data_IF_028553564559
#
_entry.id   IF_028553564559
#
_cell.length_a   1.000
_cell.length_b   1.000
_cell.length_c   1.000
_cell.angle_alpha   90.00
_cell.angle_beta   90.00
_cell.angle_gamma   90.00
#
_symmetry.space_group_name_H-M   'P 1'
#
loop_
_entity.id
_entity.type
_entity.pdbx_description
1 polymer ?
#
# COMPACT_ATOMS: atom_id res chain seq x y z
N UNK A 1 -54.20 -2.54 49.98
CA UNK A 1 -54.21 -1.97 48.44
C UNK A 1 -52.80 -2.58 48.62
N UNK A 2 -52.21 -3.10 47.30
CA UNK A 2 -50.96 -4.57 47.75
C UNK A 2 -49.62 -3.43 47.48
N UNK A 3 -48.89 -3.80 48.49
CA UNK A 3 -47.32 -4.05 49.05
C UNK A 3 -46.93 -4.72 47.74
N UNK A 4 -45.86 -3.87 47.00
CA UNK A 4 -44.78 -5.00 46.11
C UNK A 4 -43.63 -3.93 45.96
N UNK A 5 -42.81 -4.34 46.80
CA UNK A 5 -41.52 -3.94 46.60
C UNK A 5 -40.55 -4.39 45.65
N UNK A 6 -39.83 -3.37 44.76
CA UNK A 6 -39.04 -3.71 43.76
C UNK A 6 -37.86 -4.42 43.88
N UNK A 7 -37.38 -5.68 43.57
CA UNK A 7 -36.00 -6.20 44.30
C UNK A 7 -34.86 -6.19 42.78
N UNK A 8 -33.94 -5.77 43.47
CA UNK A 8 -32.95 -5.60 42.44
C UNK A 8 -31.87 -6.66 42.28
N UNK A 9 -32.23 -7.54 40.68
CA UNK A 9 -31.48 -8.78 40.69
C UNK A 9 -29.98 -8.45 39.93
N UNK A 10 -28.83 -8.00 40.75
CA UNK A 10 -27.80 -8.68 40.15
C UNK A 10 -27.68 -9.37 39.17
N UNK A 11 -27.19 -9.54 38.42
CA UNK A 11 -26.78 -10.48 37.40
C UNK A 11 -25.06 -10.45 37.06
N UNK A 12 -24.57 -11.12 38.27
CA UNK A 12 -22.58 -11.81 38.05
C UNK A 12 -23.15 -12.73 37.42
N UNK A 13 -22.55 -13.18 36.01
CA UNK A 13 -21.73 -14.49 35.76
C UNK A 13 -20.30 -14.28 34.80
N UNK A 14 -19.54 -14.86 35.77
CA UNK A 14 -18.48 -14.85 35.34
C UNK A 14 -18.25 -15.35 33.96
N UNK A 15 -17.62 -15.33 32.81
CA UNK A 15 -17.66 -15.95 31.51
C UNK A 15 -15.47 -15.38 31.69
N UNK A 16 -15.20 -16.19 31.85
CA UNK A 16 -13.63 -16.56 31.64
C UNK A 16 -13.18 -16.25 30.39
N UNK A 17 -12.16 -14.94 30.16
CA UNK A 17 -11.70 -14.71 28.88
C UNK A 17 -10.92 -15.89 28.33
N UNK A 18 -11.52 -16.54 27.49
CA UNK A 18 -10.79 -17.63 26.64
C UNK A 18 -10.43 -16.87 25.50
N UNK A 19 -9.26 -16.67 25.60
CA UNK A 19 -8.20 -16.25 24.62
C UNK A 19 -8.20 -17.51 23.30
N UNK A 20 -9.27 -16.85 22.12
CA UNK A 20 -9.09 -18.18 21.25
C UNK A 20 -8.63 -17.81 20.30
N UNK A 21 -7.03 -18.00 20.37
CA UNK A 21 -6.21 -18.10 19.01
C UNK A 21 -7.41 -18.14 17.86
N UNK A 22 -7.15 -17.44 17.09
CA UNK A 22 -7.57 -18.02 15.56
C UNK A 22 -7.16 -19.28 15.33
N UNK A 23 -7.84 -20.36 14.54
CA UNK A 23 -7.28 -21.39 14.16
C UNK A 23 -6.65 -21.67 12.80
N UNK A 24 -5.47 -22.46 13.30
CA UNK A 24 -3.90 -22.33 12.25
C UNK A 24 -4.62 -22.68 10.70
N UNK A 25 -5.74 -23.33 10.42
CA UNK A 25 -6.08 -23.09 8.99
C UNK A 25 -6.64 -22.06 8.28
N UNK A 26 -6.76 -21.17 9.06
CA UNK A 26 -7.16 -19.53 8.42
C UNK A 26 -5.99 -19.27 7.46
N UNK A 27 -4.86 -19.56 8.08
CA UNK A 27 -3.60 -18.72 8.04
C UNK A 27 -2.97 -19.10 6.76
N UNK A 28 -3.11 -20.50 6.60
CA UNK A 28 -2.59 -21.29 5.41
C UNK A 28 -3.57 -20.63 3.91
N UNK A 29 -4.61 -20.64 4.44
CA UNK A 29 -5.70 -20.15 3.16
C UNK A 29 -4.83 -18.21 3.02
N UNK A 30 -4.99 -17.15 3.88
CA UNK A 30 -4.50 -16.38 3.21
C UNK A 30 -2.83 -16.06 2.27
N UNK A 31 -1.80 -17.28 2.91
CA UNK A 31 -0.61 -17.13 2.19
C UNK A 31 -0.72 -16.71 0.74
N UNK A 32 0.28 -15.42 0.23
CA UNK A 32 0.52 -15.01 -0.77
C UNK A 32 2.13 -15.86 -1.36
N UNK A 33 1.75 -16.14 -2.76
CA UNK A 33 2.90 -16.59 -3.24
C UNK A 33 3.34 -15.60 -4.46
N UNK A 34 4.91 -15.73 -4.73
CA UNK A 34 5.33 -14.90 -5.62
C UNK A 34 4.81 -15.40 -7.07
N UNK A 35 4.24 -16.74 -7.37
CA UNK A 35 3.42 -17.33 -8.58
C UNK A 35 1.73 -16.82 -8.39
N UNK A 36 1.23 -16.32 -6.94
CA UNK A 36 -0.02 -15.59 -7.05
C UNK A 36 -0.22 -14.11 -7.45
N UNK A 37 1.14 -13.61 -7.39
CA UNK A 37 1.85 -12.32 -7.89
C UNK A 37 2.13 -12.14 -9.40
N UNK A 38 2.40 -12.96 -9.95
CA UNK A 38 3.02 -13.48 -11.27
C UNK A 38 1.65 -13.29 -12.16
N UNK A 39 0.80 -13.85 -11.93
CA UNK A 39 -0.76 -14.40 -12.03
C UNK A 39 -1.71 -12.93 -12.34
N UNK A 40 -0.84 -11.97 -11.43
CA UNK A 40 -2.10 -10.34 -11.80
C UNK A 40 -1.50 -9.73 -13.03
N UNK A 41 -2.55 -9.29 -13.86
CA UNK A 41 -2.18 -8.73 -14.78
C UNK A 41 -2.03 -7.42 -15.03
N UNK A 42 -1.12 -6.60 -15.29
CA UNK A 42 -1.25 -4.86 -15.44
C UNK A 42 0.25 -4.53 -16.34
N UNK A 43 0.46 -3.27 -16.97
CA UNK A 43 0.74 -3.15 -17.77
C UNK A 43 2.37 -2.41 -16.54
N UNK A 44 3.75 -3.17 -16.28
CA UNK A 44 4.80 -2.40 -16.08
C UNK A 44 5.68 -1.58 -16.63
N UNK A 45 5.53 -0.49 -16.19
CA UNK A 45 6.45 0.65 -16.97
C UNK A 45 8.00 0.63 -16.17
N UNK A 46 9.13 0.28 -16.96
CA UNK A 46 10.38 1.22 -16.20
C UNK A 46 10.27 2.32 -15.95
N UNK A 47 11.34 3.06 -15.45
CA UNK A 47 11.69 4.33 -15.78
C UNK A 47 12.74 4.37 -16.83
N UNK A 48 12.52 5.69 -17.95
CA UNK A 48 13.50 5.55 -18.46
C UNK A 48 14.93 6.23 -17.87
N UNK A 49 15.83 6.58 -18.83
CA UNK A 49 17.07 6.93 -18.18
C UNK A 49 17.01 7.95 -17.80
N UNK A 50 16.23 9.40 -18.16
CA UNK A 50 16.31 10.67 -18.38
C UNK A 50 15.73 10.52 -16.46
N UNK A 51 14.45 9.40 -16.29
CA UNK A 51 13.79 9.58 -15.17
C UNK A 51 14.85 8.85 -14.00
N UNK A 52 15.42 7.72 -14.38
CA UNK A 52 16.71 7.43 -13.28
C UNK A 52 17.64 8.19 -12.41
N UNK A 53 17.99 8.97 -13.46
CA UNK A 53 19.23 9.89 -12.67
C UNK A 53 18.43 11.32 -12.08
N UNK A 54 17.04 11.96 -12.94
CA UNK A 54 16.08 12.56 -11.80
C UNK A 54 15.70 11.89 -10.34
N UNK A 55 15.44 11.09 -10.48
CA UNK A 55 15.04 10.24 -9.18
C UNK A 55 16.28 9.84 -8.33
N UNK A 56 17.09 9.72 -8.86
CA UNK A 56 18.40 8.93 -7.65
C UNK A 56 18.82 9.73 -6.56
N UNK A 57 17.95 10.93 -6.53
CA UNK A 57 18.11 12.26 -4.82
C UNK A 57 16.80 11.69 -4.02
N UNK A 58 15.68 11.08 -4.70
CA UNK A 58 14.53 10.99 -4.01
C UNK A 58 14.83 9.29 -3.18
N UNK A 59 15.01 9.19 -2.38
CA UNK A 59 15.87 8.15 -1.78
C UNK A 59 14.64 7.12 -1.11
N UNK A 60 13.84 7.79 -0.64
CA UNK A 60 12.86 6.64 -0.32
C UNK A 60 12.09 6.35 -1.72
N UNK A 61 11.69 7.30 -2.57
CA UNK A 61 11.14 6.48 -3.83
C UNK A 61 12.34 5.15 -4.32
N UNK A 62 13.46 5.06 -4.23
CA UNK A 62 14.79 3.83 -4.48
C UNK A 62 14.20 3.43 -3.63
N UNK A 63 13.96 3.61 -2.37
CA UNK A 63 13.33 2.44 -1.18
C UNK A 63 11.94 2.16 -1.85
N UNK A 64 10.83 2.48 -2.18
CA UNK A 64 10.02 1.48 -2.28
C UNK A 64 9.67 1.30 -3.61
N UNK A 65 10.80 1.44 -4.86
CA UNK A 65 11.01 0.49 -5.87
C UNK A 65 11.59 -0.83 -5.33
N UNK A 66 12.45 -0.74 -4.66
CA UNK A 66 12.91 -2.28 -4.02
C UNK A 66 12.15 -2.95 -2.81
N UNK A 67 11.06 -2.38 -1.95
CA UNK A 67 10.05 -2.70 -1.50
C UNK A 67 9.32 -3.42 -2.61
N UNK A 68 8.44 -3.08 -3.87
CA UNK A 68 8.14 -3.74 -4.72
C UNK A 68 8.72 -4.17 -5.38
N UNK A 69 10.02 -4.49 -5.43
CA UNK A 69 10.18 -5.90 -6.24
C UNK A 69 10.55 -6.95 -4.91
N UNK A 70 10.60 -6.82 -3.57
CA UNK A 70 10.31 -7.99 -2.65
C UNK A 70 9.10 -8.03 -2.36
N UNK A 71 7.95 -7.11 -2.28
CA UNK A 71 6.36 -7.39 -2.94
C UNK A 71 6.26 -8.61 -3.40
N UNK A 72 6.85 -8.68 -5.00
CA UNK A 72 6.52 -9.28 -6.03
C UNK A 72 6.85 -10.69 -5.53
N UNK A 73 7.91 -11.22 -4.68
CA UNK A 73 8.40 -12.04 -4.24
C UNK A 73 7.12 -12.78 -3.53
N UNK A 74 6.02 -12.07 -2.95
CA UNK A 74 5.30 -12.37 -2.26
C UNK A 74 5.37 -12.11 -0.39
N UNK A 75 6.51 -11.58 -0.50
CA UNK A 75 6.65 -10.89 0.59
C UNK A 75 6.53 -9.45 1.53
N UNK A 76 5.31 -9.96 1.86
CA UNK A 76 4.68 -8.63 2.26
C UNK A 76 5.18 -7.62 3.53
N UNK A 77 6.15 -8.48 4.30
CA UNK A 77 6.25 -7.83 5.83
C UNK A 77 6.06 -6.30 5.69
N UNK A 78 7.43 -5.41 4.50
CA UNK A 78 7.13 -4.00 4.65
C UNK A 78 5.89 -3.15 4.55
N UNK A 79 4.68 -3.81 3.99
CA UNK A 79 3.30 -3.17 4.01
C UNK A 79 2.69 -3.52 4.51
N UNK A 80 3.00 -4.47 5.71
CA UNK A 80 2.18 -5.01 7.08
C UNK A 80 3.13 -4.57 8.13
N UNK A 81 3.76 -4.22 8.23
CA UNK A 81 4.16 -3.54 9.57
C UNK A 81 3.53 -2.60 9.87
N UNK A 82 3.56 -1.99 11.60
CA UNK A 82 2.76 -1.11 12.02
C UNK A 82 2.52 0.28 11.28
N UNK A 83 0.90 0.69 11.27
CA UNK A 83 0.22 1.68 10.55
C UNK A 83 1.59 2.85 10.92
N UNK A 84 1.85 3.23 11.67
CA UNK A 84 3.00 4.42 12.19
C UNK A 84 4.00 4.38 10.81
N UNK A 85 4.69 3.23 10.74
CA UNK A 85 6.15 2.89 10.39
C UNK A 85 5.60 3.21 8.80
N UNK A 86 4.41 2.70 8.41
CA UNK A 86 3.58 2.81 7.21
C UNK A 86 3.12 4.26 7.37
N UNK A 87 2.88 5.11 7.46
CA UNK A 87 2.40 6.57 7.29
C UNK A 87 3.87 7.37 7.57
N UNK A 88 4.78 7.03 8.54
CA UNK A 88 6.43 7.51 8.01
C UNK A 88 7.32 7.96 7.13
N UNK A 89 6.81 6.21 6.57
CA UNK A 89 7.66 6.29 5.04
C UNK A 89 6.60 6.63 4.18
N UNK A 90 5.54 6.67 4.10
CA UNK A 90 4.75 7.43 3.12
C UNK A 90 4.89 8.90 2.86
N UNK A 91 4.93 9.80 4.30
CA UNK A 91 5.29 11.12 5.07
C UNK A 91 6.67 11.68 4.11
N UNK A 92 7.61 10.66 4.43
CA UNK A 92 9.06 11.19 3.86
C UNK A 92 8.81 10.51 2.17
N UNK A 93 8.84 9.94 2.09
CA UNK A 93 8.70 9.71 0.78
C UNK A 93 7.49 10.69 -0.54
N UNK A 94 7.03 11.75 0.32
CA UNK A 94 5.77 13.06 -0.14
C UNK A 94 7.14 14.30 -0.21
N UNK A 95 8.34 14.31 1.08
CA UNK A 95 8.51 15.34 1.38
C UNK A 95 9.88 15.25 0.31
N UNK A 96 10.54 14.11 -0.28
CA UNK A 96 11.66 13.99 -0.39
C UNK A 96 11.65 14.08 -2.55
N UNK A 97 10.04 14.58 -2.83
CA UNK A 97 10.03 14.68 -4.17
C UNK A 97 11.04 15.78 -4.77
N UNK A 98 11.17 15.49 -6.04
CA UNK A 98 12.37 16.31 -6.74
C UNK A 98 11.35 17.76 -7.08
N UNK A 99 11.94 18.99 -6.70
CA UNK A 99 11.11 19.72 -7.61
C UNK A 99 10.53 20.01 -8.59
N UNK A 100 11.27 19.33 -9.41
CA UNK A 100 10.85 19.45 -10.99
C UNK A 100 9.60 18.20 -11.18
N UNK A 101 9.92 17.46 -10.31
CA UNK A 101 8.83 16.31 -10.22
C UNK A 101 7.30 16.59 -9.38
N UNK A 102 7.69 17.73 -8.96
CA UNK A 102 6.79 18.29 -7.45
C UNK A 102 5.31 18.97 -8.86
N UNK A 103 4.81 18.60 -9.24
CA UNK A 103 3.91 18.86 -10.11
C UNK A 103 2.29 17.74 -9.85
N UNK A 104 1.60 18.75 -10.45
CA UNK A 104 0.06 18.21 -9.84
C UNK A 104 -0.20 17.26 -10.20
N UNK A 105 0.04 16.44 -11.56
CA UNK A 105 -0.04 15.49 -12.25
C UNK A 105 0.59 14.28 -11.39
N UNK A 106 1.85 14.68 -10.86
CA UNK A 106 3.05 13.57 -10.42
C UNK A 106 2.21 13.39 -9.24
N UNK A 107 2.10 14.60 -8.03
CA UNK A 107 1.38 14.66 -6.52
C UNK A 107 0.02 13.28 -6.76
N UNK A 108 -0.53 14.02 -8.08
CA UNK A 108 -2.54 13.02 -7.60
C UNK A 108 -2.17 11.56 -8.03
N UNK A 109 -0.88 11.08 -8.60
CA UNK A 109 -0.70 9.85 -9.01
C UNK A 109 0.32 9.28 -7.45
N UNK A 110 0.83 10.00 -6.91
CA UNK A 110 1.60 9.34 -5.84
C UNK A 110 0.73 9.57 -4.95
N UNK A 111 -0.42 9.99 -4.33
CA UNK A 111 -1.51 10.64 -3.48
C UNK A 111 -2.09 8.66 -3.88
N UNK A 112 -2.38 8.50 -4.81
CA UNK A 112 -3.50 7.34 -5.58
C UNK A 112 -2.29 6.19 -4.94
N UNK A 113 -1.40 6.22 -5.19
CA UNK A 113 -0.13 4.35 -4.69
C UNK A 113 -0.27 5.32 -3.10
N UNK A 114 -0.32 5.97 -2.28
CA UNK A 114 -0.33 6.41 -1.19
C UNK A 114 -1.54 5.56 -0.55
N UNK A 115 -2.78 5.64 -1.03
CA UNK A 115 -3.64 5.03 -0.56
C UNK A 115 -4.03 3.75 -1.18
N UNK A 116 -3.37 3.41 -2.43
CA UNK A 116 -3.28 1.63 -2.20
C UNK A 116 -2.61 0.91 -1.37
N UNK A 117 -1.54 1.42 -0.79
CA UNK A 117 -0.55 1.07 0.10
C UNK A 117 -1.04 1.32 1.54
N UNK A 118 -1.72 2.10 2.20
CA UNK A 118 -2.63 1.98 3.26
C UNK A 118 -3.91 1.11 3.36
N UNK A 119 -4.49 1.11 1.91
CA UNK A 119 -5.55 -0.47 1.74
C UNK A 119 -5.36 -1.52 1.97
N UNK A 120 -3.82 -1.80 1.49
CA UNK A 120 -3.26 -2.91 1.45
C UNK A 120 -2.51 -3.49 3.17
N UNK A 121 -1.96 -2.63 4.21
CA UNK A 121 -1.79 -2.50 5.14
C UNK A 121 -3.14 -2.58 6.00
N UNK A 122 -3.96 -2.17 5.80
CA UNK A 122 -5.24 -2.22 6.34
C UNK A 122 -5.97 -3.65 6.18
N UNK A 123 -6.00 -4.13 5.02
CA UNK A 123 -6.48 -5.65 4.87
C UNK A 123 -5.71 -6.91 5.04
N UNK A 124 -4.68 -5.94 5.17
CA UNK A 124 -3.23 -7.45 5.88
C UNK A 124 -3.32 -7.56 6.91
N UNK A 125 -3.76 -6.70 7.68
CA UNK A 125 -3.83 -6.52 9.22
C UNK A 125 -5.06 -7.15 9.89
N UNK A 126 -6.16 -7.10 8.89
CA UNK A 126 -7.13 -7.92 9.22
C UNK A 126 -6.91 -9.59 9.01
N UNK A 127 -7.12 -10.15 10.17
CA UNK A 127 -7.24 -11.40 10.23
C UNK A 127 -8.27 -12.51 9.59
N UNK A 128 -9.37 -11.91 8.61
CA UNK A 128 -10.17 -12.48 8.09
C UNK A 128 -10.61 -12.37 7.15
N UNK A 129 -9.11 -11.28 6.39
CA UNK A 129 -9.47 -11.20 5.00
C UNK A 129 -8.89 -11.33 4.45
N UNK A 130 -9.94 -12.03 2.57
CA UNK A 130 -9.85 -12.87 2.02
C UNK A 130 -8.02 -12.93 0.93
N UNK A 131 -7.46 -14.24 0.98
CA UNK A 131 -6.69 -13.96 -0.32
C UNK A 131 -6.95 -13.33 -1.35
N UNK A 132 -7.90 -13.39 -2.15
CA UNK A 132 -8.30 -12.55 -2.92
C UNK A 132 -8.48 -11.71 -2.95
N UNK A 133 -8.88 -10.90 -1.65
CA UNK A 133 -9.34 -9.24 -1.74
C UNK A 133 -7.44 -8.67 -1.30
N UNK A 134 -6.62 -9.39 -0.63
CA UNK A 134 -5.34 -8.98 -0.33
C UNK A 134 -4.58 -9.06 -1.94
N UNK A 135 -4.76 -10.50 -3.01
CA UNK A 135 -4.74 -9.82 -4.39
C UNK A 135 -4.58 -9.11 -4.70
N UNK A 136 -6.18 -8.67 -4.90
CA UNK A 136 -7.19 -7.07 -5.59
C UNK A 136 -5.80 -6.29 -5.05
N UNK A 137 -5.35 -6.24 -3.94
CA UNK A 137 -5.37 -4.58 -3.05
C UNK A 137 -3.51 -4.69 -3.65
N UNK A 138 -2.79 -5.56 -3.67
CA UNK A 138 -1.43 -5.90 -4.25
C UNK A 138 -1.72 -5.41 -5.42
N UNK A 139 -2.36 -5.79 -6.54
CA UNK A 139 -2.80 -5.43 -7.72
C UNK A 139 -2.62 -3.90 -7.81
N UNK A 140 -3.91 -3.13 -7.03
CA UNK A 140 -4.17 -1.82 -7.16
C UNK A 140 -2.22 -0.53 -6.73
N UNK A 141 -2.01 -1.17 -5.98
CA UNK A 141 -0.21 -0.97 -5.28
C UNK A 141 0.49 -1.34 -6.51
N UNK A 142 0.84 -2.12 -7.41
CA UNK A 142 1.32 -2.55 -8.67
C UNK A 142 1.00 -1.26 -9.45
N UNK A 143 -0.27 -0.94 -9.66
CA UNK A 143 -0.87 -0.81 -10.72
C UNK A 143 -0.66 1.25 -10.52
N UNK A 144 -0.67 1.35 -9.05
CA UNK A 144 -0.61 2.86 -8.82
C UNK A 144 0.77 3.29 -9.19
N UNK A 145 1.82 2.36 -8.90
CA UNK A 145 3.23 2.41 -9.13
C UNK A 145 3.58 2.54 -10.42
N UNK A 146 3.10 1.45 -10.82
CA UNK A 146 3.69 1.76 -12.50
C UNK A 146 2.65 3.03 -13.17
N UNK A 147 2.00 3.72 -12.68
CA UNK A 147 1.25 4.71 -13.72
C UNK A 147 2.10 5.97 -12.97
N UNK A 148 2.66 6.05 -11.59
CA UNK A 148 3.59 7.22 -11.24
C UNK A 148 4.81 7.16 -12.29
N UNK A 149 5.31 6.00 -12.53
CA UNK A 149 6.45 5.60 -12.82
C UNK A 149 5.79 5.91 -14.64
N UNK A 150 4.87 6.03 -14.91
CA UNK A 150 4.11 6.60 -16.68
C UNK A 150 4.26 7.94 -16.55
N UNK A 151 3.61 8.43 -15.78
CA UNK A 151 3.17 10.05 -15.23
C UNK A 151 4.96 10.58 -15.51
N UNK A 152 6.05 9.75 -14.66
CA UNK A 152 7.61 11.20 -14.69
C UNK A 152 7.88 10.63 -16.31
N UNK A 153 8.11 9.62 -16.89
CA UNK A 153 8.52 9.52 -18.22
C UNK A 153 8.14 10.66 -19.03
N UNK A 154 6.42 10.46 -18.88
CA UNK A 154 5.81 11.15 -19.82
C UNK A 154 5.93 12.67 -19.71
N UNK A 155 6.22 13.24 -17.82
CA UNK A 155 6.52 14.25 -18.11
C UNK A 155 8.17 14.77 -18.44
N UNK A 156 8.88 13.97 -18.46
CA UNK A 156 10.37 14.41 -19.09
C UNK A 156 10.32 14.33 -20.57
N UNK A 157 10.09 13.70 -20.85
CA UNK A 157 9.36 13.55 -22.46
C UNK A 157 9.06 14.74 -23.33
N UNK A 158 8.05 15.11 -22.58
CA UNK A 158 7.52 16.57 -22.72
C UNK A 158 8.34 17.64 -22.53
N UNK A 159 8.91 17.71 -21.37
CA UNK A 159 10.47 18.77 -21.28
C UNK A 159 11.22 18.94 -22.40
N UNK A 160 11.88 17.69 -22.77
CA UNK A 160 12.69 17.69 -23.68
C UNK A 160 12.21 18.28 -24.68
N UNK A 161 11.05 17.95 -25.24
CA UNK A 161 10.30 18.25 -26.79
C UNK A 161 10.40 19.84 -26.58
N UNK A 162 10.11 20.60 -25.35
CA UNK A 162 9.75 21.75 -25.22
C UNK A 162 10.81 22.41 -25.51
N UNK A 163 12.20 22.13 -25.30
CA UNK A 163 13.65 22.62 -25.59
C UNK A 163 14.04 22.42 -27.14
N UNK A 164 13.04 21.31 -28.04
CA UNK A 164 13.91 21.00 -29.00
C UNK A 164 13.10 21.91 -30.39
N UNK A 165 12.13 22.41 -29.88
CA UNK A 165 10.95 23.59 -31.24
C UNK A 165 11.79 24.45 -31.41
N UNK A 166 12.08 24.84 -32.65
CA UNK A 166 12.26 26.15 -33.13
C UNK A 166 11.18 27.15 -32.99
N UNK A 167 11.36 28.49 -32.49
CA UNK A 167 10.48 29.67 -32.47
C UNK A 167 10.28 29.87 -33.98
#
# INVERSE_FOLDING_TARGET
MISQGTALLSCQSDKSIENRSAPATLQVERKISEKDIEAIKYTEYALSDSAEKLTTSWFKFQELNSQIEILKTGDLSFFTEDLTFVDEFLTELSSEIPDTLNETSILVRLSALKTSIYKLEGSASLERESKEALLNNLKEVLLSHTNLIFQINKKLEKDAQNITRPQ
#
